data_IF_832798002288
#
_entry.id   IF_832798002288
#
_cell.length_a   1.000
_cell.length_b   1.000
_cell.length_c   1.000
_cell.angle_alpha   90.00
_cell.angle_beta   90.00
_cell.angle_gamma   90.00
#
_symmetry.space_group_name_H-M   'P 1'
#
loop_
_entity.id
_entity.type
_entity.pdbx_description
1 polymer ?
#
# COMPACT_ATOMS: atom_id res chain seq x y z
N UNK A 1 -8.63 -1.65 -52.16
CA UNK A 1 -9.65 -2.44 -51.50
C UNK A 1 -9.16 -2.93 -50.01
N UNK A 2 -8.37 -4.42 -50.72
CA UNK A 2 -7.72 -4.70 -49.95
C UNK A 2 -6.47 -4.02 -48.34
N UNK A 3 -6.00 -3.06 -48.61
CA UNK A 3 -5.03 -2.66 -48.19
C UNK A 3 -5.73 -1.40 -46.94
N UNK A 4 -7.23 -0.94 -47.17
CA UNK A 4 -8.06 -0.31 -46.43
C UNK A 4 -8.37 -0.92 -45.53
N UNK A 5 -8.92 -2.56 -46.00
CA UNK A 5 -9.24 -3.52 -44.78
C UNK A 5 -8.58 -4.17 -43.74
N UNK A 6 -7.14 -3.65 -44.04
CA UNK A 6 -5.82 -4.54 -43.43
C UNK A 6 -5.55 -3.56 -42.33
N UNK A 7 -6.14 -2.00 -42.80
CA UNK A 7 -5.57 -0.58 -41.54
C UNK A 7 -6.70 -1.01 -40.76
N UNK A 8 -7.69 -0.78 -41.59
CA UNK A 8 -9.05 -1.08 -40.41
C UNK A 8 -8.93 -2.38 -38.97
N UNK A 9 -8.38 -3.69 -39.64
CA UNK A 9 -8.08 -4.68 -38.55
C UNK A 9 -6.94 -4.17 -37.39
N UNK A 10 -6.25 -3.64 -38.05
CA UNK A 10 -5.14 -3.27 -37.23
C UNK A 10 -5.38 -1.67 -36.36
N UNK A 11 -6.12 -0.84 -36.80
CA UNK A 11 -6.89 -0.21 -36.07
C UNK A 11 -8.27 -0.50 -34.26
N UNK A 12 -8.21 -1.97 -35.12
CA UNK A 12 -9.06 -2.60 -34.07
C UNK A 12 -8.60 -3.12 -33.16
N UNK A 13 -7.16 -3.76 -33.24
CA UNK A 13 -6.32 -4.53 -32.75
C UNK A 13 -5.89 -3.88 -31.81
N UNK A 14 -5.24 -2.59 -32.03
CA UNK A 14 -4.74 -1.35 -30.90
C UNK A 14 -5.81 -1.43 -30.13
N UNK A 15 -7.08 -1.07 -30.48
CA UNK A 15 -8.54 -0.37 -29.29
C UNK A 15 -8.38 -1.60 -28.97
N UNK A 16 -7.93 -2.70 -28.90
CA UNK A 16 -8.62 -3.58 -28.30
C UNK A 16 -7.51 -4.03 -27.20
N UNK A 17 -5.96 -3.68 -27.41
CA UNK A 17 -5.01 -3.71 -26.29
C UNK A 17 -5.43 -2.05 -25.15
N UNK A 18 -5.77 -1.01 -26.41
CA UNK A 18 -5.89 0.07 -25.26
C UNK A 18 -6.94 -0.60 -24.03
N UNK A 19 -7.93 -0.81 -24.45
CA UNK A 19 -9.46 -0.88 -24.00
C UNK A 19 -9.23 -1.90 -22.63
N UNK A 20 -8.13 -2.83 -22.84
CA UNK A 20 -7.58 -4.03 -22.39
C UNK A 20 -6.82 -3.46 -21.29
N UNK A 21 -5.69 -2.61 -21.82
CA UNK A 21 -4.85 -1.80 -20.50
C UNK A 21 -5.92 -1.27 -19.75
N UNK A 22 -6.58 -0.13 -19.86
CA UNK A 22 -8.01 0.29 -19.32
C UNK A 22 -8.43 -0.47 -18.55
N UNK A 23 -9.41 -1.83 -18.79
CA UNK A 23 -9.82 -2.67 -17.61
C UNK A 23 -8.97 -3.16 -16.90
N UNK A 24 -7.74 -3.34 -16.86
CA UNK A 24 -6.41 -3.72 -16.05
C UNK A 24 -6.90 -2.58 -15.14
N UNK A 25 -6.50 -1.38 -15.44
CA UNK A 25 -6.00 -0.32 -14.51
C UNK A 25 -7.47 -0.15 -13.44
N UNK A 26 -8.45 -0.37 -13.74
CA UNK A 26 -9.78 -0.36 -13.60
C UNK A 26 -10.20 -1.45 -12.58
N UNK A 27 -10.19 -2.67 -12.95
CA UNK A 27 -9.79 -3.96 -11.52
C UNK A 27 -8.66 -3.64 -10.52
N UNK A 28 -7.53 -2.85 -10.80
CA UNK A 28 -6.55 -2.47 -10.33
C UNK A 28 -6.98 -2.13 -8.67
N UNK A 29 -7.75 -0.49 -9.44
CA UNK A 29 -8.24 0.34 -8.65
C UNK A 29 -9.29 -0.45 -7.58
N UNK A 30 -10.08 -0.74 -8.40
CA UNK A 30 -11.82 -1.78 -8.08
C UNK A 30 -11.10 -2.54 -6.44
N UNK A 31 -9.94 -3.09 -6.40
CA UNK A 31 -8.96 -4.37 -6.08
C UNK A 31 -9.13 -3.32 -4.25
N UNK A 32 -7.44 -2.03 -5.15
CA UNK A 32 -7.09 -1.62 -3.85
C UNK A 32 -8.63 -0.53 -3.19
N UNK A 33 -9.55 -0.56 -3.99
CA UNK A 33 -10.72 0.37 -2.55
C UNK A 33 -11.47 -1.01 -2.07
N UNK A 34 -11.64 -1.92 -2.90
CA UNK A 34 -12.16 -3.64 -2.12
C UNK A 34 -11.61 -3.76 -1.22
N UNK A 35 -10.21 -3.95 -1.07
CA UNK A 35 -9.30 -4.26 0.09
C UNK A 35 -9.34 -3.33 1.15
N UNK A 36 -9.62 -1.66 0.84
CA UNK A 36 -9.79 -0.72 2.09
C UNK A 36 -10.97 -0.78 2.41
N UNK A 37 -12.02 -1.03 1.76
CA UNK A 37 -13.33 -1.60 2.44
C UNK A 37 -13.73 -2.87 3.32
N UNK A 38 -12.89 -3.45 2.97
CA UNK A 38 -13.07 -5.35 4.22
C UNK A 38 -11.75 -4.88 4.89
N UNK A 39 -10.73 -3.89 4.91
CA UNK A 39 -9.98 -3.78 6.29
C UNK A 39 -10.65 -3.18 7.30
N UNK A 40 -11.31 -1.92 6.64
CA UNK A 40 -12.00 -0.86 7.16
C UNK A 40 -13.33 -1.62 8.28
N UNK A 41 -13.99 -2.60 7.72
CA UNK A 41 -14.81 -2.74 8.06
C UNK A 41 -14.75 -4.23 8.87
N UNK A 42 -13.38 -4.97 8.75
CA UNK A 42 -12.98 -6.34 9.97
C UNK A 42 -12.22 -5.62 10.81
N UNK A 43 -11.06 -4.70 10.79
CA UNK A 43 -10.06 -4.13 11.78
C UNK A 43 -9.98 -2.67 12.32
N UNK A 44 -11.04 -2.06 11.63
CA UNK A 44 -11.27 -0.30 12.58
C UNK A 44 -12.40 -0.58 12.95
N UNK A 45 -12.47 -0.68 14.55
CA UNK A 45 -13.57 -0.08 15.63
C UNK A 45 -14.14 1.31 15.23
N UNK A 46 -15.16 1.72 15.77
CA UNK A 46 -15.76 2.96 15.84
C UNK A 46 -15.24 3.92 16.72
N UNK A 47 -14.39 3.64 17.58
CA UNK A 47 -13.26 4.40 18.14
C UNK A 47 -12.02 5.04 17.85
N UNK A 48 -11.42 4.72 16.68
CA UNK A 48 -10.14 4.80 16.11
C UNK A 48 -9.98 6.37 15.50
N UNK A 49 -9.01 6.95 15.79
CA UNK A 49 -8.28 8.16 15.12
C UNK A 49 -8.10 8.10 13.77
N UNK A 50 -7.01 7.48 13.08
CA UNK A 50 -6.32 7.20 12.14
C UNK A 50 -6.27 5.60 11.78
N UNK A 51 -5.83 4.90 11.04
CA UNK A 51 -5.85 4.02 10.64
C UNK A 51 -4.76 3.89 9.41
N UNK A 52 -4.33 2.85 9.15
CA UNK A 52 -3.39 2.79 8.07
C UNK A 52 -2.55 1.26 7.68
N UNK A 53 -2.74 1.23 6.24
CA UNK A 53 -2.33 0.02 5.88
C UNK A 53 -0.87 -0.29 5.02
N UNK A 54 -0.01 -1.15 5.89
CA UNK A 54 1.60 -0.88 5.70
C UNK A 54 1.67 -0.98 4.03
N UNK A 55 2.48 -0.06 3.49
CA UNK A 55 3.16 0.27 2.44
C UNK A 55 3.19 -1.01 1.35
N UNK A 56 4.04 -2.16 2.06
CA UNK A 56 3.93 -3.29 1.58
C UNK A 56 2.79 -3.57 0.40
N UNK A 57 1.23 -3.26 1.43
CA UNK A 57 0.17 -4.40 0.19
C UNK A 57 -0.06 -3.80 -0.86
N UNK A 58 0.10 -2.79 -1.61
CA UNK A 58 -0.18 -2.19 -2.26
C UNK A 58 0.24 -2.42 -3.75
N UNK A 59 1.72 -2.91 -3.11
CA UNK A 59 2.90 -3.64 -4.54
C UNK A 59 2.39 -5.25 -4.42
N UNK A 60 1.80 -5.83 -3.82
CA UNK A 60 1.27 -6.90 -3.61
C UNK A 60 -0.22 -6.82 -4.42
N UNK A 61 -1.07 -6.23 -4.57
CA UNK A 61 -2.09 -6.18 -5.45
C UNK A 61 -1.87 -6.45 -6.78
N UNK A 62 -0.70 -5.55 -7.80
CA UNK A 62 -0.39 -6.09 -8.79
C UNK A 62 0.59 -7.47 -9.35
N UNK A 63 1.02 -8.03 -8.17
CA UNK A 63 1.42 -9.28 -8.29
C UNK A 63 0.29 -10.24 -8.27
N UNK A 64 -0.72 -9.93 -7.72
CA UNK A 64 -2.14 -10.85 -7.29
C UNK A 64 -2.66 -11.00 -8.54
N UNK A 65 -2.63 -9.49 -9.68
CA UNK A 65 -3.74 -9.37 -10.62
C UNK A 65 -2.66 -10.60 -11.40
N UNK A 66 -1.06 -10.21 -11.33
CA UNK A 66 -0.93 -10.85 -12.65
C UNK A 66 -0.29 -12.52 -12.72
N UNK A 67 -0.71 -13.47 -11.11
CA UNK A 67 -0.83 -14.43 -10.71
C UNK A 67 -1.72 -15.05 -11.03
N UNK A 68 -3.08 -14.42 -11.06
CA UNK A 68 -4.82 -14.54 -11.03
C UNK A 68 -4.82 -14.09 -12.72
N UNK A 69 -4.16 -13.55 -13.48
CA UNK A 69 -4.54 -13.60 -14.80
C UNK A 69 -3.52 -15.05 -15.70
N UNK A 70 -2.70 -15.37 -15.09
CA UNK A 70 -1.89 -16.41 -15.50
C UNK A 70 -2.53 -17.48 -15.55
N UNK A 71 -2.83 -17.69 -14.22
CA UNK A 71 -3.95 -18.65 -13.64
C UNK A 71 -5.44 -18.90 -14.36
N UNK A 72 -6.06 -17.61 -15.11
CA UNK A 72 -7.05 -17.58 -16.02
C UNK A 72 -6.90 -17.97 -17.26
N UNK A 73 -5.98 -17.57 -17.82
CA UNK A 73 -5.31 -17.90 -18.87
C UNK A 73 -5.02 -19.44 -19.05
N UNK A 74 -4.33 -19.91 -18.17
CA UNK A 74 -4.25 -21.28 -17.91
C UNK A 74 -5.50 -22.07 -18.19
N UNK A 75 -6.44 -21.79 -17.49
CA UNK A 75 -7.61 -22.81 -17.02
C UNK A 75 -8.21 -22.59 -18.04
N UNK A 76 -8.50 -21.27 -19.11
CA UNK A 76 -9.28 -20.86 -19.98
C UNK A 76 -9.15 -21.71 -21.75
N UNK A 77 -7.42 -21.73 -21.74
CA UNK A 77 -7.08 -22.81 -22.57
C UNK A 77 -6.29 -23.93 -22.53
N UNK A 78 -6.67 -24.57 -20.83
CA UNK A 78 -5.91 -25.95 -20.61
C UNK A 78 -6.80 -27.11 -21.72
N UNK A 79 -8.14 -27.05 -21.94
CA UNK A 79 -9.06 -27.60 -23.18
C UNK A 79 -8.32 -27.40 -24.43
N UNK A 80 -7.53 -26.44 -24.74
CA UNK A 80 -7.43 -26.00 -26.41
C UNK A 80 -5.85 -27.14 -26.54
N UNK A 81 -6.14 -27.79 -28.36
CA UNK A 81 -4.71 -28.67 -27.86
C UNK A 81 -3.79 -27.58 -28.11
N UNK A 82 -3.73 -26.28 -28.92
CA UNK A 82 -3.16 -25.20 -29.72
C UNK A 82 -2.49 -24.42 -28.87
N UNK A 83 -2.50 -24.71 -27.18
CA UNK A 83 -2.06 -23.36 -26.32
C UNK A 83 -0.36 -23.42 -26.81
N UNK A 84 0.38 -23.01 -27.95
CA UNK A 84 1.13 -23.21 -27.93
C UNK A 84 1.76 -21.53 -26.99
N UNK A 85 2.44 -21.66 -25.94
CA UNK A 85 3.37 -20.80 -24.83
C UNK A 85 4.19 -21.09 -26.19
N UNK A 86 4.72 -19.68 -26.75
CA UNK A 86 6.11 -19.54 -27.71
C UNK A 86 7.26 -19.43 -26.83
N UNK A 87 6.65 -20.25 -25.54
CA UNK A 87 8.69 -19.76 -24.65
C UNK A 87 8.60 -21.34 -25.08
N UNK A 88 9.77 -21.14 -26.08
CA UNK A 88 10.87 -22.75 -26.40
C UNK A 88 11.08 -23.56 -25.16
N UNK A 89 11.08 -24.47 -25.47
CA UNK A 89 12.07 -26.08 -24.81
C UNK A 89 11.70 -26.49 -23.56
N UNK A 90 11.58 -25.41 -22.60
CA UNK A 90 11.37 -26.28 -21.22
C UNK A 90 10.32 -25.55 -20.38
N UNK A 91 9.78 -24.51 -20.31
CA UNK A 91 8.96 -24.08 -19.33
C UNK A 91 7.25 -24.86 -20.28
N UNK A 92 7.04 -24.91 -21.15
CA UNK A 92 5.72 -25.66 -21.94
C UNK A 92 5.44 -26.59 -20.92
N UNK A 93 6.75 -27.34 -21.65
CA UNK A 93 6.94 -28.96 -21.50
C UNK A 93 6.56 -29.20 -19.91
N UNK A 94 6.99 -28.15 -18.73
CA UNK A 94 7.30 -28.42 -17.61
C UNK A 94 5.19 -28.32 -16.97
N UNK A 95 4.72 -27.14 -17.59
CA UNK A 95 3.84 -27.04 -17.03
C UNK A 95 2.63 -28.06 -17.92
N UNK A 96 3.18 -28.29 -19.15
CA UNK A 96 2.12 -29.19 -19.41
C UNK A 96 2.06 -30.80 -18.94
N UNK A 97 3.17 -31.34 -18.27
CA UNK A 97 3.46 -31.90 -17.37
C UNK A 97 2.60 -32.01 -15.86
N UNK A 98 2.78 -30.73 -15.56
CA UNK A 98 2.37 -30.49 -14.31
C UNK A 98 1.72 -29.04 -13.62
N UNK A 99 0.90 -28.86 -14.82
CA UNK A 99 -0.29 -27.82 -14.95
C UNK A 99 -0.86 -27.91 -13.59
N UNK A 100 -1.54 -28.88 -13.49
CA UNK A 100 -2.48 -28.75 -12.33
C UNK A 100 -2.03 -28.65 -11.02
N UNK A 101 -0.58 -29.04 -10.70
CA UNK A 101 0.28 -28.60 -9.63
C UNK A 101 0.52 -27.24 -9.81
N UNK A 102 1.05 -26.74 -10.48
CA UNK A 102 1.39 -25.06 -10.72
C UNK A 102 0.11 -24.00 -10.35
N UNK A 103 -1.24 -24.86 -11.07
CA UNK A 103 -2.45 -23.81 -10.29
C UNK A 103 -2.68 -23.96 -9.11
N UNK A 104 -2.80 -25.25 -8.32
CA UNK A 104 -2.96 -25.47 -7.22
C UNK A 104 -1.86 -24.64 -6.06
N UNK A 105 -0.56 -24.78 -6.26
CA UNK A 105 0.70 -24.20 -5.36
C UNK A 105 0.36 -22.13 -6.21
N UNK A 106 0.03 -22.07 -7.37
CA UNK A 106 -0.39 -20.50 -7.66
C UNK A 106 -1.52 -20.20 -6.77
N UNK A 107 -2.74 -20.96 -6.58
CA UNK A 107 -3.60 -20.80 -5.72
C UNK A 107 -3.58 -20.38 -4.44
N UNK A 108 -2.52 -21.32 -4.05
CA UNK A 108 -2.32 -21.27 -2.45
C UNK A 108 -1.75 -19.85 -2.22
N UNK A 109 -0.61 -19.38 -2.98
CA UNK A 109 0.37 -18.76 -3.24
C UNK A 109 -0.41 -16.99 -2.99
N UNK A 110 -1.83 -17.22 -3.97
CA UNK A 110 -2.79 -15.76 -4.16
C UNK A 110 -3.21 -16.03 -2.77
N UNK A 111 -3.90 -16.93 -2.40
CA UNK A 111 -4.36 -16.62 -0.87
C UNK A 111 -3.55 -16.14 0.17
N UNK A 112 -2.92 -16.28 -0.04
CA UNK A 112 -1.55 -16.26 1.18
C UNK A 112 -1.15 -14.55 1.06
N UNK A 113 -0.83 -14.50 -0.02
CA UNK A 113 -0.93 -12.91 -0.46
C UNK A 113 -2.04 -12.01 -0.08
N UNK A 114 -3.16 -12.38 -0.43
CA UNK A 114 -4.64 -11.74 -0.22
C UNK A 114 -4.64 -11.89 1.19
N UNK A 115 -4.56 -12.53 2.04
CA UNK A 115 -4.55 -12.52 3.29
C UNK A 115 -3.19 -11.99 4.01
N UNK A 116 -2.01 -11.61 3.40
CA UNK A 116 -1.44 -10.87 4.00
C UNK A 116 -1.49 -9.42 3.45
N UNK A 117 -2.38 -9.04 2.32
CA UNK A 117 -2.82 -8.20 2.04
C UNK A 117 -3.81 -7.35 2.92
N UNK A 118 -4.83 -8.63 3.55
CA UNK A 118 -6.00 -7.84 3.97
C UNK A 118 -5.67 -7.56 5.90
N UNK A 119 -4.61 -8.27 6.21
CA UNK A 119 -4.08 -8.35 7.89
C UNK A 119 -3.57 -7.66 8.17
N UNK A 120 -2.51 -6.79 7.27
CA UNK A 120 -1.47 -6.07 7.77
C UNK A 120 -2.17 -4.53 8.34
N UNK A 121 -2.71 -4.25 9.05
CA UNK A 121 -3.61 -2.84 9.15
C UNK A 121 -2.90 -2.68 10.79
N UNK A 122 -2.95 -1.40 11.23
CA UNK A 122 -2.33 -0.49 12.10
C UNK A 122 -3.77 0.55 12.48
N UNK A 123 -4.31 0.21 13.67
CA UNK A 123 -4.73 1.55 14.17
C UNK A 123 -4.65 2.57 15.27
N UNK A 124 -5.10 3.42 15.51
CA UNK A 124 -4.47 4.27 16.30
C UNK A 124 -5.92 4.86 16.85
N UNK A 125 -5.89 4.72 18.39
CA UNK A 125 -6.87 5.36 19.07
C UNK A 125 -6.35 6.07 20.34
N UNK A 126 -7.21 6.85 20.92
CA UNK A 126 -6.56 8.02 21.69
C UNK A 126 -5.67 7.64 22.46
N UNK A 127 -5.30 6.41 22.61
CA UNK A 127 -4.44 6.35 24.55
C UNK A 127 -3.46 5.06 24.08
N UNK A 128 -3.77 4.23 22.56
CA UNK A 128 -3.02 3.06 22.62
C UNK A 128 -3.27 2.59 20.88
N UNK A 129 -1.96 2.14 20.07
CA UNK A 129 -2.13 1.50 18.89
C UNK A 129 -2.29 0.04 18.85
N UNK A 130 -3.29 -0.17 17.90
CA UNK A 130 -3.51 -2.43 17.78
C UNK A 130 -2.64 -2.06 16.07
N UNK A 131 -1.27 -3.10 16.02
CA UNK A 131 -1.06 -3.26 14.89
C UNK A 131 -1.37 -4.70 14.37
N UNK A 132 -2.25 -5.11 13.53
CA UNK A 132 -2.70 -6.11 12.74
C UNK A 132 -1.47 -6.83 11.93
N UNK A 133 -1.06 -7.66 11.91
CA UNK A 133 -0.13 -8.54 11.25
C UNK A 133 -0.19 -10.05 10.75
N UNK A 134 0.57 -10.38 9.83
CA UNK A 134 0.16 -11.93 9.39
C UNK A 134 0.36 -13.13 10.79
N UNK A 135 1.37 -13.11 11.51
CA UNK A 135 0.86 -13.71 12.38
C UNK A 135 0.17 -13.71 13.62
N UNK A 136 -0.13 -12.30 13.90
CA UNK A 136 -0.97 -11.62 15.06
C UNK A 136 -2.38 -11.07 14.08
N UNK A 137 -3.37 -11.15 13.43
CA UNK A 137 -4.42 -11.22 12.49
C UNK A 137 -5.10 -10.40 13.77
N UNK A 138 -5.42 -11.48 14.97
CA UNK A 138 -5.92 -10.53 16.50
C UNK A 138 -5.39 -9.02 16.42
N UNK A 139 -4.32 -8.74 16.31
CA UNK A 139 -3.26 -7.05 16.97
C UNK A 139 -2.56 -7.08 17.86
N UNK A 140 -1.56 -6.82 18.12
CA UNK A 140 -0.91 -6.34 19.37
C UNK A 140 -1.81 -5.14 19.77
N UNK A 141 -1.43 -4.65 21.31
CA UNK A 141 -1.81 -3.72 21.52
C UNK A 141 -0.75 -2.65 22.21
N UNK A 142 -0.10 -1.25 21.72
CA UNK A 142 0.60 -0.90 22.68
C UNK A 142 0.42 0.06 22.69
N UNK A 143 0.41 0.26 24.10
CA UNK A 143 0.50 1.91 24.99
C UNK A 143 1.90 2.61 24.04
N UNK A 144 0.87 4.62 24.01
CA UNK A 144 1.79 5.58 23.65
C UNK A 144 3.16 5.12 24.43
N UNK A 145 3.33 5.08 25.42
CA UNK A 145 4.56 4.53 26.23
C UNK A 145 5.13 3.73 25.43
N UNK A 146 5.28 2.85 24.85
CA UNK A 146 5.87 1.60 23.73
C UNK A 146 6.52 2.73 22.77
N UNK A 147 6.24 3.41 22.57
CA UNK A 147 6.52 4.60 20.95
C UNK A 147 8.04 4.43 21.66
N UNK A 148 8.90 3.83 20.76
CA UNK A 148 10.21 4.39 20.98
C UNK A 148 10.90 5.19 20.49
N UNK A 149 10.65 5.37 19.15
CA UNK A 149 11.17 6.94 18.78
C UNK A 149 10.17 7.54 17.42
N UNK A 150 9.64 8.58 16.40
CA UNK A 150 9.62 8.91 15.22
C UNK A 150 10.80 9.22 14.63
N UNK A 151 10.41 8.83 13.09
CA UNK A 151 11.00 9.53 11.83
C UNK A 151 9.58 9.77 11.06
N UNK A 152 10.60 11.48 10.75
CA UNK A 152 9.70 12.15 9.70
C UNK A 152 10.42 12.85 8.90
N UNK A 153 9.75 12.94 7.94
CA UNK A 153 10.36 13.84 6.65
C UNK A 153 9.78 13.97 5.29
N UNK A 154 10.30 14.28 4.77
CA UNK A 154 9.60 14.06 3.15
C UNK A 154 10.95 13.80 2.01
N UNK A 155 10.21 12.94 1.29
CA UNK A 155 10.89 12.04 0.39
C UNK A 155 11.54 13.06 -0.78
N UNK A 156 12.98 12.69 -0.85
CA UNK A 156 13.67 13.44 -1.73
C UNK A 156 13.74 13.15 -3.49
N UNK A 157 13.07 11.63 -3.20
CA UNK A 157 13.23 10.98 -4.75
C UNK A 157 11.60 10.07 -5.03
N UNK A 158 11.20 9.95 -6.18
CA UNK A 158 9.79 9.20 -6.35
C UNK A 158 10.80 7.73 -6.67
N UNK A 159 10.51 6.68 -5.53
CA UNK A 159 10.28 5.65 -6.01
C UNK A 159 9.06 4.48 -6.27
N UNK A 160 8.75 3.94 -7.68
CA UNK A 160 7.17 3.59 -8.26
C UNK A 160 6.91 2.81 -7.15
N UNK A 161 6.03 2.67 -7.36
CA UNK A 161 4.51 1.75 -6.48
C UNK A 161 5.44 2.08 -4.49
N UNK A 162 6.31 2.85 -3.89
CA UNK A 162 6.55 3.49 -2.88
C UNK A 162 5.99 4.33 -2.13
N UNK A 163 6.18 5.45 -3.08
CA UNK A 163 6.63 6.70 -2.48
C UNK A 163 6.83 7.83 -3.36
N UNK A 164 6.48 9.34 -3.36
CA UNK A 164 6.68 10.24 -4.66
C UNK A 164 7.43 11.24 -4.17
N UNK A 165 8.21 11.86 -4.62
CA UNK A 165 9.18 12.82 -4.33
C UNK A 165 8.17 14.10 -4.29
N UNK A 166 8.85 14.41 -2.61
CA UNK A 166 7.69 16.04 -1.89
C UNK A 166 6.64 15.13 -1.06
N UNK A 167 6.21 13.66 -0.80
CA UNK A 167 5.93 12.97 -0.11
C UNK A 167 5.90 13.21 1.05
N UNK A 168 5.84 13.49 1.98
CA UNK A 168 5.89 13.21 3.43
C UNK A 168 5.66 11.96 4.04
N UNK A 169 6.41 11.34 5.16
CA UNK A 169 6.29 10.83 6.29
C UNK A 169 5.82 10.68 7.26
N UNK A 170 5.69 10.15 7.88
CA UNK A 170 5.38 10.41 9.78
C UNK A 170 5.55 8.38 10.11
N UNK A 171 6.94 7.86 10.49
CA UNK A 171 6.99 6.47 10.86
C UNK A 171 6.98 7.03 12.58
N UNK A 172 6.39 5.96 13.13
CA UNK A 172 6.60 5.27 14.50
C UNK A 172 7.34 4.20 14.32
N UNK A 173 8.68 4.27 15.47
CA UNK A 173 9.05 2.98 15.63
C UNK A 173 8.68 2.33 17.17
N UNK A 174 8.33 1.41 17.53
CA UNK A 174 7.23 0.77 18.44
C UNK A 174 8.91 0.40 19.01
N UNK A 175 8.79 -0.56 20.83
CA UNK A 175 9.79 -0.57 21.26
C UNK A 175 10.52 -2.59 21.08
N UNK A 176 9.41 -3.02 20.11
CA UNK A 176 9.70 -4.52 20.03
C UNK A 176 10.59 -4.25 17.67
N UNK A 177 10.44 -3.19 17.78
CA UNK A 177 10.99 -2.73 16.20
C UNK A 177 10.02 -2.52 15.24
N UNK A 178 8.80 -2.81 15.54
CA UNK A 178 7.77 -2.81 14.83
C UNK A 178 7.87 -1.64 14.36
N UNK A 179 7.42 -0.91 13.13
CA UNK A 179 7.49 0.40 12.29
C UNK A 179 6.16 0.19 12.04
N UNK A 180 5.40 1.39 11.93
CA UNK A 180 4.04 2.02 11.47
C UNK A 180 3.97 3.25 10.92
N UNK A 181 4.11 3.30 9.68
CA UNK A 181 4.14 4.59 8.42
C UNK A 181 2.23 4.91 8.62
N UNK A 182 2.18 6.44 9.54
CA UNK A 182 0.98 6.35 9.09
C UNK A 182 0.39 7.50 8.25
N UNK A 183 1.71 7.60 7.24
CA UNK A 183 1.08 8.73 6.05
C UNK A 183 0.85 7.70 5.07
N UNK A 184 1.73 6.12 4.73
CA UNK A 184 2.95 5.92 4.19
C UNK A 184 1.78 4.59 3.00
N UNK A 185 0.06 4.68 3.18
CA UNK A 185 -0.71 3.44 3.10
C UNK A 185 -2.35 4.33 2.67
N UNK A 186 -2.47 3.27 2.14
CA UNK A 186 -4.10 2.97 1.87
C UNK A 186 -4.63 3.40 3.45
N UNK A 187 -5.60 3.94 4.01
CA UNK A 187 -5.76 4.08 5.20
C UNK A 187 -6.95 5.23 5.48
N UNK A 188 -7.51 5.74 6.38
CA UNK A 188 -9.00 6.54 6.90
C UNK A 188 -9.04 7.28 8.30
N UNK A 189 -9.38 8.58 8.15
CA UNK A 189 -9.52 9.29 9.23
C UNK A 189 -10.84 8.98 9.92
N UNK A 190 -11.06 9.03 11.27
CA UNK A 190 -12.34 9.11 11.58
C UNK A 190 -13.35 10.59 10.96
N UNK A 191 -14.17 10.01 10.93
CA UNK A 191 -15.27 11.10 9.68
C UNK A 191 -14.26 12.04 8.93
N UNK A 192 -13.61 11.65 7.80
CA UNK A 192 -12.92 12.34 7.63
C UNK A 192 -12.16 13.16 8.17
N UNK A 193 -11.65 13.42 8.94
CA UNK A 193 -10.94 14.26 9.93
C UNK A 193 -9.56 14.51 8.97
N UNK A 194 -8.64 15.72 8.94
CA UNK A 194 -7.43 16.11 8.72
C UNK A 194 -6.94 15.03 9.08
N UNK A 195 -5.65 14.70 7.96
CA UNK A 195 -4.85 13.71 8.64
C UNK A 195 -3.56 14.49 8.85
N UNK A 196 -3.58 15.58 8.45
CA UNK A 196 -2.44 16.17 8.45
C UNK A 196 -2.57 16.98 10.01
N UNK A 197 -3.96 17.14 10.72
CA UNK A 197 -3.78 17.99 11.92
C UNK A 197 -3.39 16.66 12.51
N UNK A 198 -4.57 15.55 12.50
CA UNK A 198 -4.47 14.29 13.06
C UNK A 198 -2.96 14.10 13.70
N UNK A 199 -1.71 13.74 12.85
CA UNK A 199 -0.84 13.62 12.70
C UNK A 199 0.38 14.81 13.61
N UNK A 200 -0.26 16.46 13.59
CA UNK A 200 0.30 17.41 14.70
C UNK A 200 -0.26 16.77 15.78
N UNK A 201 -1.10 16.68 16.29
CA UNK A 201 -2.05 16.62 17.33
C UNK A 201 -1.03 15.17 18.09
N UNK A 202 -1.21 14.06 17.22
CA UNK A 202 -0.35 13.16 18.04
C UNK A 202 1.20 13.16 17.57
N UNK A 203 1.74 13.90 17.14
CA UNK A 203 3.32 14.19 17.11
C UNK A 203 3.16 15.10 18.37
N UNK A 204 2.73 15.95 18.74
CA UNK A 204 2.87 16.84 20.15
C UNK A 204 2.50 15.72 21.60
N UNK A 205 1.81 15.05 21.06
CA UNK A 205 1.61 13.97 22.44
C UNK A 205 2.80 13.24 22.93
N UNK A 206 3.48 12.39 21.29
CA UNK A 206 4.63 12.03 21.75
C UNK A 206 5.93 12.74 22.30
N UNK A 207 5.88 13.88 21.73
CA UNK A 207 7.44 14.72 22.09
C UNK A 207 7.09 15.60 23.12
N UNK A 208 6.01 15.37 23.71
CA UNK A 208 5.33 16.28 25.01
C UNK A 208 6.32 14.83 25.99
N UNK A 209 5.45 13.65 25.50
CA UNK A 209 5.87 12.66 26.52
C UNK A 209 7.22 12.40 25.60
N UNK A 210 8.65 13.21 25.48
CA UNK A 210 9.59 12.98 25.45
C UNK A 210 10.46 11.87 24.33
N UNK A 211 9.58 11.44 23.58
CA UNK A 211 9.75 10.32 22.62
C UNK A 211 10.88 10.67 21.53
N UNK A 212 11.68 10.53 21.46
CA UNK A 212 12.96 10.93 20.55
C UNK A 212 12.49 10.91 18.99
N UNK A 213 12.65 12.01 18.28
CA UNK A 213 12.40 12.34 17.14
C UNK A 213 13.71 12.71 16.26
N UNK A 214 13.58 12.38 14.98
CA UNK A 214 14.21 12.50 13.81
C UNK A 214 13.50 13.12 12.85
N UNK A 215 14.35 14.28 12.35
CA UNK A 215 13.78 15.05 11.24
C UNK A 215 14.50 14.88 9.67
N UNK A 216 14.01 14.52 8.35
CA UNK A 216 14.30 15.39 7.16
C UNK A 216 13.73 16.05 7.20
N UNK A 217 13.82 17.18 6.85
CA UNK A 217 13.32 18.49 6.35
C UNK A 217 14.07 18.72 4.78
N UNK A 218 14.83 18.40 4.38
CA UNK A 218 15.51 19.12 3.25
C UNK A 218 15.02 19.19 2.04
N UNK A 219 13.64 18.61 1.78
CA UNK A 219 12.52 18.70 0.43
C UNK A 219 11.62 19.28 0.88
N UNK A 220 11.80 20.04 2.10
CA UNK A 220 10.52 20.75 2.47
C UNK A 220 9.82 21.45 1.23
N UNK A 221 10.46 22.51 0.51
CA UNK A 221 10.29 23.15 -0.30
C UNK A 221 9.65 22.43 -1.88
N UNK A 222 9.49 21.22 -1.67
CA UNK A 222 9.24 20.88 -3.07
C UNK A 222 7.68 20.33 -2.25
N UNK A 223 7.47 19.89 -1.04
CA UNK A 223 5.86 19.74 -0.52
C UNK A 223 5.26 20.99 -0.68
N UNK A 224 6.08 21.86 0.33
CA UNK A 224 5.20 23.56 0.03
C UNK A 224 4.71 23.94 -0.97
N UNK A 225 5.63 23.72 -2.35
CA UNK A 225 5.37 23.85 -3.83
C UNK A 225 3.65 22.98 -4.18
N UNK A 226 3.54 22.50 -3.57
CA UNK A 226 2.81 21.10 -4.18
C UNK A 226 1.10 21.36 -3.47
N UNK A 227 1.44 21.90 -2.10
CA UNK A 227 0.21 21.26 -1.03
C UNK A 227 -0.25 23.12 -1.15
N UNK A 228 -1.51 23.31 -0.62
CA UNK A 228 -2.03 24.53 -0.31
C UNK A 228 -1.48 25.22 1.49
N UNK A 229 -1.22 26.14 1.83
CA UNK A 229 -0.47 26.50 2.81
C UNK A 229 -0.99 25.95 3.99
N UNK A 230 -2.22 25.81 4.57
CA UNK A 230 -2.89 25.29 5.52
C UNK A 230 -2.03 23.63 5.81
N UNK A 231 -1.67 23.03 4.67
CA UNK A 231 -1.25 21.46 4.80
C UNK A 231 0.19 22.04 5.08
N UNK A 232 1.06 22.60 3.85
CA UNK A 232 2.48 22.79 3.89
C UNK A 232 2.70 23.21 5.26
N UNK A 233 2.07 24.42 6.34
CA UNK A 233 2.46 24.89 7.50
C UNK A 233 1.76 23.96 8.64
N UNK A 234 1.42 22.94 8.52
CA UNK A 234 0.83 21.46 9.44
C UNK A 234 2.16 20.80 9.42
N UNK A 235 2.55 20.35 8.40
CA UNK A 235 4.24 19.77 8.00
C UNK A 235 4.72 20.46 8.61
N UNK A 236 4.91 21.82 8.30
CA UNK A 236 6.37 22.39 9.22
C UNK A 236 6.23 22.21 10.77
N UNK A 237 5.40 22.49 11.20
CA UNK A 237 4.60 22.27 12.33
C UNK A 237 5.55 21.35 13.01
N UNK A 238 4.83 20.43 12.64
CA UNK A 238 5.53 18.93 13.04
C UNK A 238 6.91 18.84 12.72
N UNK A 239 7.49 19.29 11.74
CA UNK A 239 9.05 18.82 11.51
C UNK A 239 9.93 19.85 12.98
N UNK A 240 9.31 21.30 12.80
CA UNK A 240 9.96 21.77 13.83
C UNK A 240 9.07 20.99 15.23
N UNK A 241 8.86 20.66 15.64
CA UNK A 241 8.63 20.61 17.13
C UNK A 241 9.18 19.41 17.57
N UNK A 242 10.04 19.75 18.31
CA UNK A 242 11.05 18.51 18.98
C UNK A 242 11.21 18.44 20.34
N UNK A 243 11.27 17.22 21.06
CA UNK A 243 11.68 17.11 21.93
C UNK A 243 12.64 18.37 22.56
N UNK A 244 11.82 18.97 24.04
CA UNK A 244 12.57 20.02 24.62
C UNK A 244 13.79 18.78 25.70
N UNK A 245 15.16 19.19 25.90
CA UNK A 245 15.65 18.13 26.41
C UNK A 245 15.07 17.91 28.09
N UNK A 246 15.17 16.89 29.11
CA UNK A 246 14.89 17.52 30.05
C UNK A 246 15.07 18.53 30.72
N UNK A 247 14.31 19.09 31.79
CA UNK A 247 14.82 20.65 32.34
C UNK A 247 15.64 19.48 33.85
N UNK A 248 16.66 19.87 33.42
CA UNK A 248 17.75 18.89 34.57
C UNK A 248 17.00 18.02 35.81
#
# INVERSE_FOLDING_TARGET
MKFLFTIEKGLWGILKYILMMVAIIVLTIGMIVLLALIQDLIFVPDEYIIWTVRDSSMRLAFLFEIIFAGIFLYLKNRKKPYFEFTTTGITAAFIKKHGRKVVILSSVILSLILYYMVVNVSVVFKDSIVDHSFFLPKGNKYSYTDVKSINTGIYGKSIPFSHSRGEFYYIIELKDGTKINLFGGSGGTKNGEDIYLIILELDKIFVDAGVPKTVDSKNFDITAKKLDKIYSDRIRSILELRCQPPEN
#
